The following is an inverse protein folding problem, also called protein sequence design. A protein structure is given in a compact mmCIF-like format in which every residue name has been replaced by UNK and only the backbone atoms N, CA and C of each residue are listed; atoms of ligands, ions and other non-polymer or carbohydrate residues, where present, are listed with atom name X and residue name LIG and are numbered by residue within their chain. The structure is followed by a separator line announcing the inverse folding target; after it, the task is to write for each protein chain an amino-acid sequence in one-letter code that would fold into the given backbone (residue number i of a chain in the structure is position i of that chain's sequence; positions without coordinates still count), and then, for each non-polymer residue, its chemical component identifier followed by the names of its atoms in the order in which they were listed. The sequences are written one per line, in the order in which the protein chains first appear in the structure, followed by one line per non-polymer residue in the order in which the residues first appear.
data_IF_552463558238
#
_entry.id   IF_552463558238
#
_cell.length_a   1.000
_cell.length_b   1.000
_cell.length_c   1.000
_cell.angle_alpha   90.00
_cell.angle_beta   90.00
_cell.angle_gamma   90.00
#
_symmetry.space_group_name_H-M   'P 1'
#
loop_
_entity.id
_entity.type
_entity.pdbx_description
1 polymer ?
#
# COMPACT_ATOMS: atom_id res chain seq x y z
N UNK A 1 19.33 -9.54 12.16
CA UNK A 1 18.18 -9.55 12.45
C UNK A 1 17.64 -8.66 12.05
N UNK A 2 18.17 -6.68 11.77
CA UNK A 2 17.28 -6.17 11.19
C UNK A 2 16.84 -6.07 10.07
N UNK A 3 17.57 -6.96 9.04
CA UNK A 3 17.03 -7.06 7.56
C UNK A 3 15.59 -8.58 7.54
N UNK A 4 15.95 -9.43 8.58
CA UNK A 4 14.35 -9.80 8.63
C UNK A 4 13.32 -9.13 9.36
N UNK A 5 13.25 -8.02 9.93
CA UNK A 5 12.36 -7.65 10.41
C UNK A 5 11.77 -6.67 9.12
N UNK A 6 12.66 -5.95 8.50
CA UNK A 6 12.38 -5.36 7.24
C UNK A 6 11.42 -6.12 6.61
N UNK A 7 11.54 -6.96 6.50
CA UNK A 7 10.45 -8.27 5.51
C UNK A 7 9.30 -8.49 6.18
N UNK A 8 9.35 -8.64 7.50
CA UNK A 8 8.22 -8.97 8.20
C UNK A 8 7.19 -7.99 8.25
N UNK A 9 7.98 -6.66 8.55
CA UNK A 9 7.15 -5.62 8.29
C UNK A 9 6.24 -5.38 6.79
N UNK A 10 6.67 -5.48 5.81
CA UNK A 10 6.52 -5.27 4.76
C UNK A 10 5.73 -6.26 4.46
N UNK A 11 5.45 -7.85 4.71
CA UNK A 11 4.83 -8.63 4.77
C UNK A 11 3.27 -8.30 5.67
N UNK A 12 3.63 -7.50 6.79
CA UNK A 12 2.50 -7.14 7.55
C UNK A 12 1.52 -5.97 6.99
N UNK A 13 2.01 -5.17 5.96
CA UNK A 13 1.67 -3.98 5.97
C UNK A 13 0.91 -4.51 4.56
N UNK A 14 1.15 -5.45 3.66
CA UNK A 14 0.92 -6.37 2.40
C UNK A 14 -0.37 -6.62 2.75
N UNK A 15 -0.22 -7.85 3.66
CA UNK A 15 -1.37 -8.79 4.29
C UNK A 15 -2.24 -8.26 4.78
N UNK A 16 -1.91 -7.65 5.93
CA UNK A 16 -3.08 -6.98 7.49
C UNK A 16 -3.83 -5.54 6.70
N UNK A 17 -2.53 -4.53 6.60
CA UNK A 17 -2.83 -3.58 6.15
C UNK A 17 -3.81 -2.76 4.71
N UNK A 18 -3.24 -3.49 3.41
CA UNK A 18 -3.38 -3.08 2.38
C UNK A 18 -4.07 -3.75 2.00
N UNK A 19 -4.09 -5.00 1.97
CA UNK A 19 -5.38 -5.85 1.77
C UNK A 19 -6.77 -6.04 2.24
N UNK A 20 -6.32 -5.68 3.69
CA UNK A 20 -7.11 -5.78 4.69
C UNK A 20 -7.24 -7.22 5.18
N UNK A 21 -7.36 -7.29 6.85
CA UNK A 21 -7.43 -8.54 7.06
C UNK A 21 -8.46 -9.15 6.80
N UNK A 22 -8.46 -10.86 6.78
CA UNK A 22 -8.78 -12.09 6.36
C UNK A 22 -9.71 -11.51 4.86
N UNK A 23 -9.12 -10.42 3.95
CA UNK A 23 -9.21 -10.54 2.38
C UNK A 23 -8.57 -11.87 1.81
N UNK A 24 -9.41 -12.24 0.81
CA UNK A 24 -9.30 -13.65 0.21
C UNK A 24 -8.84 -13.14 -1.12
N UNK A 25 -8.17 -13.84 -2.36
CA UNK A 25 -7.93 -13.33 -3.47
C UNK A 25 -9.03 -13.83 -4.04
N UNK A 26 -9.58 -12.87 -4.83
CA UNK A 26 -11.20 -13.31 -5.54
C UNK A 26 -11.27 -13.84 -7.05
N UNK A 27 -10.11 -14.26 -7.58
CA UNK A 27 -10.04 -15.38 -8.65
C UNK A 27 -9.54 -16.75 -8.20
N UNK A 28 -10.04 -17.40 -8.96
CA UNK A 28 -10.23 -18.71 -9.19
C UNK A 28 -9.18 -19.26 -9.96
N UNK A 29 -8.77 -18.65 -10.55
CA UNK A 29 -7.30 -19.52 -12.06
C UNK A 29 -5.88 -18.46 -11.52
N UNK A 30 -5.37 -19.66 -11.00
CA UNK A 30 -4.03 -19.13 -11.46
C UNK A 30 -3.48 -18.13 -11.04
N UNK A 31 -3.48 -17.83 -13.25
CA UNK A 31 -2.86 -16.71 -13.64
C UNK A 31 -3.44 -15.59 -13.54
N UNK A 32 -4.43 -15.80 -12.99
CA UNK A 32 -5.25 -14.29 -12.72
C UNK A 32 -4.88 -13.98 -10.79
N UNK A 33 -4.63 -14.85 -10.15
CA UNK A 33 -3.92 -14.95 -8.90
C UNK A 33 -2.76 -14.20 -8.84
N UNK A 34 -2.01 -14.52 -9.30
CA UNK A 34 -0.88 -14.10 -10.04
C UNK A 34 -0.87 -12.62 -10.36
N UNK A 35 -2.05 -12.06 -10.93
CA UNK A 35 -2.30 -11.02 -11.49
C UNK A 35 -2.34 -10.11 -10.70
N UNK A 36 -3.36 -10.62 -9.72
CA UNK A 36 -3.96 -9.50 -8.27
C UNK A 36 -2.90 -9.45 -7.41
N UNK A 37 -2.05 -10.36 -7.15
CA UNK A 37 -0.90 -10.32 -6.78
C UNK A 37 0.02 -9.32 -6.89
N UNK A 38 0.28 -9.26 -7.78
CA UNK A 38 0.96 -7.99 -8.71
C UNK A 38 0.49 -6.62 -8.36
N UNK A 39 -0.64 -6.56 -8.72
CA UNK A 39 -1.66 -5.42 -8.45
C UNK A 39 -1.61 -4.98 -7.16
N UNK A 40 -1.13 -5.92 -5.84
CA UNK A 40 -0.98 -5.73 -4.61
C UNK A 40 0.72 -5.15 -4.27
N UNK A 41 1.47 -5.90 -5.37
CA UNK A 41 3.01 -5.39 -4.90
C UNK A 41 3.12 -3.76 -5.77
N UNK A 42 2.55 -3.54 -6.85
CA UNK A 42 2.59 -2.57 -7.88
C UNK A 42 2.29 -1.12 -6.86
N UNK A 43 0.95 -1.39 -6.08
CA UNK A 43 -0.09 -0.55 -5.23
C UNK A 43 1.10 -0.23 -3.92
N UNK A 44 1.73 -1.34 -3.66
CA UNK A 44 2.29 -1.13 -2.10
C UNK A 44 3.75 -0.26 -2.73
N UNK A 45 3.95 -0.76 -4.06
CA UNK A 45 5.23 0.18 -4.44
C UNK A 45 4.80 1.69 -4.25
N UNK A 46 3.92 1.70 -5.48
CA UNK A 46 3.53 3.38 -5.45
C UNK A 46 3.33 4.14 -3.98
N UNK A 47 2.78 3.49 -2.92
CA UNK A 47 2.51 4.30 -1.66
C UNK A 47 3.71 4.54 -1.40
N UNK A 48 4.75 3.72 -0.93
CA UNK A 48 6.39 3.34 -0.64
C UNK A 48 6.88 4.62 -1.61
N UNK A 49 7.13 4.65 -2.67
CA UNK A 49 7.77 5.52 -3.86
C UNK A 49 7.16 7.12 -3.03
N UNK A 50 5.53 7.17 -2.95
CA UNK A 50 5.01 8.79 -2.36
C UNK A 50 5.60 9.21 -1.34
N UNK A 51 5.70 8.18 -0.18
CA UNK A 51 5.94 8.06 1.13
C UNK A 51 7.29 8.93 1.46
N UNK A 52 8.65 8.37 0.14
CA UNK A 52 9.80 8.73 0.14
C UNK A 52 9.85 9.81 -0.69
N UNK A 53 8.80 10.32 -1.86
CA UNK A 53 8.85 11.31 -2.09
C UNK A 53 8.47 12.72 -1.34
N UNK A 54 7.37 12.70 -0.89
CA UNK A 54 6.81 13.66 0.62
C UNK A 54 7.87 13.37 1.66
N UNK A 55 8.64 12.61 2.63
CA UNK A 55 9.38 12.82 3.20
C UNK A 55 10.54 13.74 3.09
N UNK A 56 11.17 13.74 1.71
CA UNK A 56 12.31 13.87 1.20
C UNK A 56 11.78 15.61 1.06
N UNK A 57 10.48 16.08 0.55
CA UNK A 57 10.32 16.99 0.38
C UNK A 57 9.74 17.81 1.66
N UNK A 58 9.71 17.18 2.30
CA UNK A 58 9.35 17.54 4.35
C UNK A 58 10.49 17.74 4.80
N UNK A 59 11.66 17.42 4.20
CA UNK A 59 12.95 16.96 5.04
C UNK A 59 13.27 15.96 6.31
N UNK A 60 11.99 15.07 6.20
CA UNK A 60 12.05 14.44 6.62
C UNK A 60 12.82 12.63 6.33
N UNK A 61 13.57 12.25 7.63
CA UNK A 61 13.51 10.79 6.85
C UNK A 61 12.44 9.67 6.58
N UNK A 62 12.36 9.00 5.52
CA UNK A 62 11.35 7.95 4.75
C UNK A 62 10.70 7.27 5.80
N UNK A 63 11.93 6.35 6.28
CA UNK A 63 11.40 5.50 7.42
C UNK A 63 11.22 5.52 7.87
N UNK A 64 10.09 6.98 8.93
CA UNK A 64 9.70 7.75 9.90
C UNK A 64 8.26 7.69 9.35
N UNK A 65 7.82 7.47 8.08
CA UNK A 65 6.32 7.68 8.13
C UNK A 65 5.72 6.49 7.64
N UNK A 66 4.65 6.27 8.38
CA UNK A 66 3.94 5.22 8.30
C UNK A 66 2.84 5.07 7.36
N UNK A 67 3.38 3.60 6.95
CA UNK A 67 2.85 3.22 5.88
C UNK A 67 0.92 2.87 5.65
N UNK A 68 0.73 2.66 6.93
CA UNK A 68 -0.97 2.73 7.32
C UNK A 68 -1.48 4.04 7.08
N UNK A 69 -0.49 5.32 7.55
CA UNK A 69 -1.58 6.24 7.67
C UNK A 69 -1.30 6.44 5.83
N UNK A 70 -0.07 6.78 5.24
CA UNK A 70 -0.18 6.95 3.87
C UNK A 70 -1.11 6.30 3.08
N UNK A 71 -1.54 4.58 3.31
CA UNK A 71 -2.19 4.42 2.61
C UNK A 71 -4.05 4.67 3.22
N UNK A 72 -4.18 4.90 3.98
CA UNK A 72 -5.56 5.79 4.72
C UNK A 72 -6.03 7.22 3.56
N UNK A 73 -4.70 8.14 3.80
CA UNK A 73 -4.62 9.26 3.04
C UNK A 73 -5.02 8.99 1.48
N UNK A 74 -4.31 8.53 1.04
CA UNK A 74 -4.14 7.82 -0.74
C UNK A 74 -5.91 7.50 -0.69
N UNK A 75 -6.40 6.29 -0.20
CA UNK A 75 -7.58 6.02 -0.05
C UNK A 75 -9.10 7.15 0.23
N UNK A 76 -8.36 8.10 0.77
CA UNK A 76 -9.31 9.49 1.17
C UNK A 76 -9.32 10.20 -0.42
N UNK A 77 -7.99 10.33 -0.84
CA UNK A 77 -8.38 11.50 -1.92
C UNK A 77 -8.65 10.86 -3.06
N UNK A 78 -8.26 9.10 -2.98
CA UNK A 78 -9.31 8.55 -3.86
C UNK A 78 -10.75 8.64 -3.93
N UNK A 79 -11.09 8.37 -3.11
CA UNK A 79 -12.78 8.39 -2.88
C UNK A 79 -13.33 9.52 -3.15
N UNK A 80 -12.65 10.44 -3.24
CA UNK A 80 -13.25 12.04 -3.06
C UNK A 80 -13.00 12.81 -4.42
N UNK A 81 -12.63 11.98 -5.78
CA UNK A 81 -12.84 12.42 -7.18
C UNK A 81 -13.78 13.05 -7.65
N UNK A 82 -14.38 14.40 -7.10
CA UNK A 82 -15.54 15.33 -7.74
C UNK A 82 -16.62 14.62 -7.46
N UNK A 83 -17.48 14.64 -6.60
CA UNK A 83 -18.82 14.56 -6.62
C UNK A 83 -19.62 15.31 -7.91
N UNK A 84 -19.82 14.37 -8.62
CA UNK A 84 -20.80 15.23 -10.17
C UNK A 84 -22.19 15.40 -10.02
N UNK A 85 -22.47 16.64 -9.97
CA UNK A 85 -23.57 16.74 -9.69
C UNK A 85 -24.38 15.89 -10.70
N UNK A 86 -25.46 15.74 -10.41
CA UNK A 86 -26.94 15.09 -11.12
C UNK A 86 -27.07 15.77 -12.59
#
# INVERSE_FOLDING_TARGET
YTQRWEIEVAFDELKTHQRGPRTVLRSKSPDLVRQEIWGHLCCHYAIRSLMAEAARHAGHDPDRVSFVAALRITRQTLAHPGDFPP
#
